data_IF_643481967063
#
_entry.id   IF_643481967063
#
_cell.length_a   1.000
_cell.length_b   1.000
_cell.length_c   1.000
_cell.angle_alpha   90.00
_cell.angle_beta   90.00
_cell.angle_gamma   90.00
#
_symmetry.space_group_name_H-M   'P 1'
#
loop_
_entity.id
_entity.type
_entity.pdbx_description
1 polymer ?
2 non-polymer ?
3 water ?
#
# COMPACT_ATOMS: atom_id res chain seq x y z
N UNK A 7 -23.79 -11.01 33.02
CA UNK A 7 -24.65 -12.15 32.53
C UNK A 7 -24.30 -12.45 31.07
N UNK A 8 -23.39 -13.39 30.85
CA UNK A 8 -22.77 -13.60 29.55
C UNK A 8 -23.74 -13.68 28.37
N UNK A 9 -24.84 -14.40 28.52
CA UNK A 9 -25.78 -14.59 27.40
C UNK A 9 -26.57 -13.32 27.01
N UNK A 10 -26.46 -12.25 27.81
CA UNK A 10 -27.12 -10.97 27.48
C UNK A 10 -26.23 -10.04 26.62
N UNK A 11 -24.96 -10.39 26.44
CA UNK A 11 -24.07 -9.55 25.64
C UNK A 11 -24.53 -9.52 24.19
N UNK A 12 -24.46 -8.36 23.55
CA UNK A 12 -24.87 -8.25 22.15
C UNK A 12 -23.65 -8.43 21.26
N UNK A 13 -23.91 -8.78 20.01
CA UNK A 13 -22.82 -9.03 19.07
C UNK A 13 -22.06 -7.73 18.82
N UNK A 14 -22.81 -6.64 18.63
CA UNK A 14 -22.19 -5.33 18.40
C UNK A 14 -21.33 -4.88 19.59
N UNK A 15 -21.82 -5.09 20.81
CA UNK A 15 -21.04 -4.76 22.01
C UNK A 15 -19.76 -5.55 22.12
N UNK A 16 -19.82 -6.86 21.81
CA UNK A 16 -18.62 -7.69 21.84
C UNK A 16 -17.65 -7.17 20.75
N UNK A 17 -18.16 -6.89 19.56
CA UNK A 17 -17.33 -6.34 18.48
C UNK A 17 -16.73 -4.97 18.83
N UNK A 18 -17.54 -4.06 19.39
CA UNK A 18 -17.01 -2.74 19.79
C UNK A 18 -15.88 -2.90 20.84
N UNK A 19 -16.09 -3.75 21.84
CA UNK A 19 -15.06 -4.04 22.84
C UNK A 19 -13.82 -4.66 22.21
N UNK A 20 -14.03 -5.63 21.31
CA UNK A 20 -12.89 -6.28 20.62
C UNK A 20 -12.04 -5.34 19.76
N UNK A 21 -12.69 -4.47 19.01
CA UNK A 21 -12.01 -3.46 18.21
C UNK A 21 -11.11 -2.55 19.09
N UNK A 22 -11.62 -2.12 20.24
CA UNK A 22 -10.86 -1.24 21.17
C UNK A 22 -9.63 -1.94 21.71
N UNK A 23 -9.77 -3.22 22.08
CA UNK A 23 -8.68 -4.04 22.57
C UNK A 23 -7.62 -4.27 21.51
N UNK A 24 -8.05 -4.66 20.31
CA UNK A 24 -7.16 -4.87 19.17
C UNK A 24 -6.42 -3.60 18.83
N UNK A 25 -7.11 -2.47 18.88
CA UNK A 25 -6.45 -1.19 18.60
C UNK A 25 -5.37 -0.87 19.63
N UNK A 26 -5.63 -1.22 20.88
CA UNK A 26 -4.73 -0.82 21.95
C UNK A 26 -3.60 -1.78 22.26
N UNK A 27 -3.85 -3.07 22.07
CA UNK A 27 -2.88 -4.11 22.41
C UNK A 27 -2.35 -4.87 21.22
N UNK A 28 -3.07 -4.80 20.10
CA UNK A 28 -2.68 -5.58 18.95
C UNK A 28 -3.47 -6.86 18.99
N UNK A 29 -3.47 -7.59 17.88
CA UNK A 29 -4.28 -8.80 17.79
C UNK A 29 -3.72 -9.94 18.64
N UNK A 30 -2.41 -10.13 18.55
CA UNK A 30 -1.69 -11.19 19.29
C UNK A 30 -1.90 -11.18 20.81
N UNK A 31 -1.82 -9.98 21.40
CA UNK A 31 -1.83 -9.84 22.85
C UNK A 31 -3.23 -9.69 23.44
N UNK A 32 -4.23 -9.50 22.58
CA UNK A 32 -5.62 -9.39 23.01
C UNK A 32 -6.14 -10.81 23.31
N UNK A 33 -6.85 -11.00 24.41
CA UNK A 33 -7.37 -12.32 24.70
C UNK A 33 -8.87 -12.28 24.69
N UNK A 34 -9.49 -13.45 24.68
CA UNK A 34 -10.92 -13.50 24.79
C UNK A 34 -11.41 -12.97 26.15
N UNK A 35 -10.68 -13.28 27.21
CA UNK A 35 -11.00 -12.75 28.53
C UNK A 35 -10.97 -11.22 28.53
N UNK A 36 -9.98 -10.66 27.87
CA UNK A 36 -9.84 -9.23 27.85
C UNK A 36 -11.00 -8.56 27.11
N UNK A 37 -11.34 -9.08 25.94
CA UNK A 37 -12.48 -8.61 25.19
C UNK A 37 -13.78 -8.71 26.02
N UNK A 38 -13.99 -9.86 26.66
CA UNK A 38 -15.19 -10.02 27.50
C UNK A 38 -15.23 -8.97 28.59
N UNK A 39 -14.10 -8.82 29.29
CA UNK A 39 -14.02 -7.88 30.39
C UNK A 39 -14.28 -6.47 29.90
N UNK A 40 -13.67 -6.13 28.77
CA UNK A 40 -13.83 -4.80 28.18
C UNK A 40 -15.32 -4.51 27.97
N UNK A 41 -16.07 -5.51 27.50
CA UNK A 41 -17.51 -5.35 27.18
C UNK A 41 -18.37 -5.36 28.43
N UNK A 42 -17.76 -5.71 29.57
CA UNK A 42 -18.48 -5.73 30.84
C UNK A 42 -18.95 -7.12 31.27
N UNK A 43 -18.37 -8.15 30.64
CA UNK A 43 -18.80 -9.54 30.87
C UNK A 43 -17.56 -10.38 31.09
N UNK A 44 -17.61 -11.65 30.65
CA UNK A 44 -16.46 -12.53 30.68
C UNK A 44 -16.25 -13.19 29.31
N UNK A 45 -15.25 -14.06 29.22
CA UNK A 45 -14.94 -14.76 27.97
C UNK A 45 -16.21 -15.47 27.40
N UNK A 46 -17.07 -15.95 28.27
CA UNK A 46 -18.27 -16.69 27.83
C UNK A 46 -19.16 -15.84 26.96
N UNK A 47 -19.16 -14.53 27.22
CA UNK A 47 -19.97 -13.61 26.40
C UNK A 47 -19.40 -13.55 24.98
N UNK A 48 -18.10 -13.76 24.84
CA UNK A 48 -17.52 -13.71 23.50
C UNK A 48 -17.86 -15.01 22.78
N UNK A 49 -17.77 -16.11 23.50
CA UNK A 49 -18.07 -17.41 22.95
C UNK A 49 -19.53 -17.46 22.52
N UNK A 50 -20.38 -16.68 23.16
CA UNK A 50 -21.83 -16.74 22.83
C UNK A 50 -22.05 -16.36 21.35
N UNK A 51 -21.10 -15.64 20.78
CA UNK A 51 -21.19 -15.13 19.41
C UNK A 51 -20.11 -15.60 18.47
N UNK A 52 -18.94 -15.91 19.03
CA UNK A 52 -17.78 -16.27 18.20
C UNK A 52 -17.09 -17.53 18.70
N UNK A 53 -16.65 -18.35 17.76
CA UNK A 53 -16.02 -19.61 18.11
C UNK A 53 -14.65 -19.34 18.72
N UNK A 54 -13.97 -18.29 18.25
CA UNK A 54 -12.62 -18.05 18.70
C UNK A 54 -12.21 -16.65 18.30
N UNK A 55 -10.98 -16.27 18.61
CA UNK A 55 -10.54 -14.89 18.34
C UNK A 55 -10.46 -14.58 16.83
N UNK A 56 -10.07 -15.56 16.02
CA UNK A 56 -10.06 -15.37 14.59
C UNK A 56 -11.42 -14.93 14.07
N UNK A 57 -12.50 -15.55 14.57
CA UNK A 57 -13.85 -15.21 14.12
C UNK A 57 -14.18 -13.81 14.55
N UNK A 58 -13.69 -13.41 15.72
CA UNK A 58 -13.96 -12.05 16.19
C UNK A 58 -13.29 -11.04 15.27
N UNK A 59 -12.00 -11.30 15.00
CA UNK A 59 -11.22 -10.38 14.16
C UNK A 59 -11.84 -10.27 12.77
N UNK A 60 -12.29 -11.42 12.25
CA UNK A 60 -12.91 -11.43 10.94
C UNK A 60 -14.21 -10.64 10.89
N UNK A 61 -14.99 -10.69 11.98
CA UNK A 61 -16.24 -9.94 12.06
C UNK A 61 -15.94 -8.42 12.14
N UNK A 62 -14.88 -8.07 12.87
CA UNK A 62 -14.43 -6.66 12.97
C UNK A 62 -14.03 -6.12 11.61
N UNK A 63 -13.31 -6.95 10.88
CA UNK A 63 -12.85 -6.58 9.54
C UNK A 63 -14.01 -6.51 8.55
N UNK A 64 -14.93 -7.47 8.63
CA UNK A 64 -16.05 -7.48 7.69
C UNK A 64 -16.94 -6.23 7.83
N UNK A 65 -17.05 -5.73 9.06
CA UNK A 65 -17.94 -4.62 9.44
C UNK A 65 -17.52 -3.31 8.79
N UNK A 66 -16.22 -3.14 8.63
CA UNK A 66 -15.62 -1.94 8.05
C UNK A 66 -15.42 -2.12 6.56
N UNK A 67 -14.95 -3.30 6.19
CA UNK A 67 -14.62 -3.60 4.81
C UNK A 67 -15.85 -3.71 3.90
N UNK A 68 -16.93 -4.30 4.39
CA UNK A 68 -18.09 -4.56 3.53
C UNK A 68 -18.91 -3.36 3.03
N UNK A 69 -19.05 -2.30 3.83
CA UNK A 69 -19.67 -1.10 3.26
C UNK A 69 -18.85 -0.56 2.07
N UNK A 70 -17.52 -0.55 2.21
CA UNK A 70 -16.67 -0.08 1.13
C UNK A 70 -16.91 -0.93 -0.12
N UNK A 71 -17.10 -2.23 0.07
CA UNK A 71 -17.29 -3.12 -1.09
C UNK A 71 -18.62 -2.86 -1.78
N UNK A 72 -19.67 -2.65 -1.01
CA UNK A 72 -20.97 -2.31 -1.57
C UNK A 72 -20.91 -1.02 -2.40
N UNK A 73 -20.17 -0.01 -1.93
CA UNK A 73 -20.00 1.24 -2.67
C UNK A 73 -19.27 1.04 -4.00
N UNK A 74 -18.13 0.37 -3.96
CA UNK A 74 -17.38 0.07 -5.15
C UNK A 74 -18.22 -0.70 -6.15
N UNK A 75 -19.08 -1.60 -5.66
CA UNK A 75 -19.96 -2.36 -6.52
C UNK A 75 -20.87 -1.47 -7.35
N UNK A 76 -21.40 -0.42 -6.71
CA UNK A 76 -22.33 0.50 -7.37
C UNK A 76 -21.73 1.22 -8.57
N UNK A 77 -20.41 1.42 -8.54
CA UNK A 77 -19.72 2.22 -9.57
C UNK A 77 -19.83 1.61 -10.99
N UNK A 78 -20.11 0.32 -11.10
CA UNK A 78 -20.16 -0.36 -12.40
C UNK A 78 -21.61 -0.55 -12.90
N UNK A 79 -22.55 0.09 -12.21
CA UNK A 79 -23.95 -0.11 -12.56
C UNK A 79 -24.32 0.32 -13.98
N UNK A 80 -25.28 -0.41 -14.58
CA UNK A 80 -25.89 -0.15 -15.89
C UNK A 80 -26.81 1.06 -15.92
N UNK A 81 -27.10 1.59 -14.75
CA UNK A 81 -28.13 2.62 -14.63
C UNK A 81 -27.59 4.03 -14.59
N UNK A 82 -26.26 4.12 -14.70
CA UNK A 82 -25.54 5.38 -14.72
C UNK A 82 -24.42 5.31 -15.73
N UNK A 83 -24.06 6.47 -16.26
CA UNK A 83 -23.10 6.48 -17.34
C UNK A 83 -21.80 7.16 -17.01
N UNK A 84 -21.46 7.26 -15.72
CA UNK A 84 -20.24 7.92 -15.32
C UNK A 84 -19.44 7.02 -14.37
N UNK A 85 -18.99 5.84 -14.85
CA UNK A 85 -18.31 4.91 -13.96
C UNK A 85 -17.00 5.45 -13.40
N UNK A 86 -16.27 6.21 -14.20
CA UNK A 86 -15.02 6.80 -13.72
C UNK A 86 -15.29 7.85 -12.63
N UNK A 87 -16.25 8.75 -12.83
CA UNK A 87 -16.54 9.74 -11.80
C UNK A 87 -17.03 9.04 -10.54
N UNK A 88 -17.82 7.99 -10.71
CA UNK A 88 -18.44 7.30 -9.58
C UNK A 88 -17.34 6.60 -8.76
N UNK A 89 -16.40 5.98 -9.45
CA UNK A 89 -15.24 5.36 -8.79
C UNK A 89 -14.43 6.40 -8.01
N UNK A 90 -14.20 7.56 -8.62
CA UNK A 90 -13.46 8.62 -7.89
C UNK A 90 -14.25 9.06 -6.69
N UNK A 91 -15.56 9.17 -6.84
CA UNK A 91 -16.41 9.63 -5.75
C UNK A 91 -16.33 8.65 -4.58
N UNK A 92 -16.42 7.36 -4.88
CA UNK A 92 -16.33 6.36 -3.84
C UNK A 92 -14.97 6.39 -3.17
N UNK A 93 -13.91 6.38 -3.98
CA UNK A 93 -12.54 6.29 -3.43
C UNK A 93 -12.15 7.55 -2.61
N UNK A 94 -12.41 8.72 -3.17
CA UNK A 94 -12.06 9.94 -2.46
C UNK A 94 -12.80 10.09 -1.13
N UNK A 95 -14.11 9.87 -1.12
CA UNK A 95 -14.83 9.94 0.13
C UNK A 95 -14.42 8.85 1.14
N UNK A 96 -13.94 7.72 0.64
CA UNK A 96 -13.30 6.69 1.52
C UNK A 96 -12.01 7.19 2.13
N UNK A 97 -11.11 7.74 1.33
CA UNK A 97 -9.86 8.35 1.89
C UNK A 97 -10.18 9.36 2.97
N UNK A 98 -11.19 10.20 2.71
CA UNK A 98 -11.56 11.23 3.68
C UNK A 98 -12.07 10.61 4.98
N UNK A 99 -12.99 9.65 4.84
CA UNK A 99 -13.52 8.96 6.03
C UNK A 99 -12.41 8.32 6.84
N UNK A 100 -11.48 7.67 6.17
CA UNK A 100 -10.36 7.01 6.87
C UNK A 100 -9.45 8.04 7.52
N UNK A 101 -9.22 9.16 6.85
CA UNK A 101 -8.46 10.24 7.45
C UNK A 101 -9.13 10.78 8.69
N UNK A 102 -10.46 10.91 8.65
CA UNK A 102 -11.12 11.69 9.71
C UNK A 102 -11.74 10.83 10.80
N UNK A 103 -11.90 9.53 10.53
CA UNK A 103 -12.50 8.64 11.53
C UNK A 103 -11.42 7.72 12.10
N UNK A 104 -11.01 7.99 13.34
CA UNK A 104 -9.91 7.29 13.98
C UNK A 104 -10.16 5.79 14.16
N UNK A 105 -11.38 5.46 14.58
CA UNK A 105 -11.81 4.08 14.75
C UNK A 105 -11.69 3.33 13.43
N UNK A 106 -12.27 3.91 12.40
CA UNK A 106 -12.24 3.34 11.06
C UNK A 106 -10.81 3.14 10.61
N UNK A 107 -9.96 4.15 10.83
CA UNK A 107 -8.55 4.04 10.44
C UNK A 107 -7.77 2.95 11.19
N UNK A 108 -7.94 2.85 12.49
CA UNK A 108 -7.20 1.81 13.21
C UNK A 108 -7.65 0.38 12.81
N UNK A 109 -8.92 0.21 12.47
CA UNK A 109 -9.32 -1.10 11.97
C UNK A 109 -8.74 -1.36 10.57
N UNK A 110 -8.69 -0.34 9.74
CA UNK A 110 -8.00 -0.47 8.47
C UNK A 110 -6.54 -0.88 8.72
N UNK A 111 -5.94 -0.30 9.74
CA UNK A 111 -4.53 -0.59 10.07
C UNK A 111 -4.32 -2.04 10.52
N UNK A 112 -5.20 -2.54 11.38
CA UNK A 112 -5.06 -3.96 11.74
C UNK A 112 -5.21 -4.83 10.47
N UNK A 113 -6.13 -4.47 9.57
CA UNK A 113 -6.32 -5.33 8.40
C UNK A 113 -5.14 -5.32 7.45
N UNK A 114 -4.49 -4.17 7.25
CA UNK A 114 -3.39 -4.07 6.29
C UNK A 114 -2.02 -4.51 6.77
N UNK A 115 -1.70 -4.21 8.01
CA UNK A 115 -0.35 -4.48 8.50
C UNK A 115 -0.35 -5.75 9.33
N UNK A 116 -1.26 -6.64 8.95
CA UNK A 116 -1.39 -7.94 9.54
C UNK A 116 -0.33 -8.90 8.97
N UNK A 126 -3.74 -12.41 6.58
CA UNK A 126 -3.41 -13.52 5.68
C UNK A 126 -4.49 -13.69 4.61
N UNK A 127 -5.32 -14.71 4.81
CA UNK A 127 -6.43 -15.05 3.92
C UNK A 127 -7.51 -13.98 3.85
N UNK A 128 -7.65 -13.19 4.92
CA UNK A 128 -8.64 -12.13 4.93
C UNK A 128 -8.19 -11.05 3.97
N UNK A 129 -6.90 -10.76 3.96
CA UNK A 129 -6.43 -9.75 3.03
C UNK A 129 -6.56 -10.26 1.59
N UNK A 130 -6.16 -11.49 1.33
CA UNK A 130 -6.27 -12.01 -0.02
C UNK A 130 -7.69 -11.88 -0.52
N UNK A 131 -8.65 -12.38 0.25
CA UNK A 131 -10.03 -12.28 -0.17
C UNK A 131 -10.45 -10.83 -0.39
N UNK A 132 -10.08 -9.92 0.52
CA UNK A 132 -10.45 -8.53 0.40
C UNK A 132 -9.85 -7.84 -0.83
N UNK A 133 -8.57 -8.10 -1.08
CA UNK A 133 -7.91 -7.61 -2.29
C UNK A 133 -8.65 -8.12 -3.54
N UNK A 134 -8.96 -9.42 -3.59
CA UNK A 134 -9.69 -9.97 -4.76
C UNK A 134 -11.06 -9.28 -4.95
N UNK A 135 -11.84 -9.18 -3.87
CA UNK A 135 -13.10 -8.42 -3.93
C UNK A 135 -12.92 -7.01 -4.52
N UNK A 136 -11.99 -6.23 -3.98
CA UNK A 136 -11.79 -4.85 -4.46
C UNK A 136 -11.33 -4.79 -5.92
N UNK A 137 -10.41 -5.66 -6.31
CA UNK A 137 -9.93 -5.68 -7.69
C UNK A 137 -11.07 -6.02 -8.65
N UNK A 138 -11.89 -7.00 -8.30
CA UNK A 138 -13.00 -7.36 -9.17
C UNK A 138 -13.90 -6.16 -9.46
N UNK A 139 -14.30 -5.46 -8.41
CA UNK A 139 -15.23 -4.36 -8.55
C UNK A 139 -14.63 -3.17 -9.29
N UNK A 140 -13.37 -2.86 -8.99
CA UNK A 140 -12.69 -1.80 -9.74
C UNK A 140 -12.62 -2.20 -11.21
N UNK A 141 -12.25 -3.45 -11.47
CA UNK A 141 -12.17 -3.93 -12.86
C UNK A 141 -13.52 -3.81 -13.56
N UNK A 142 -14.59 -4.11 -12.84
CA UNK A 142 -15.91 -4.03 -13.42
C UNK A 142 -16.32 -2.63 -13.78
N UNK A 143 -15.92 -1.67 -12.94
CA UNK A 143 -16.19 -0.25 -13.18
C UNK A 143 -15.41 0.23 -14.41
N UNK A 144 -14.14 -0.16 -14.48
CA UNK A 144 -13.29 0.16 -15.62
C UNK A 144 -13.75 -0.57 -16.90
N UNK A 145 -14.38 -1.74 -16.75
CA UNK A 145 -14.95 -2.43 -17.95
C UNK A 145 -16.18 -1.71 -18.48
N UNK A 146 -16.98 -1.13 -17.59
CA UNK A 146 -18.11 -0.26 -18.00
C UNK A 146 -17.59 1.02 -18.65
N UNK A 147 -16.56 1.65 -18.05
CA UNK A 147 -15.84 2.79 -18.63
C UNK A 147 -15.36 2.51 -20.06
N UNK A 148 -14.77 1.32 -20.27
CA UNK A 148 -14.35 0.90 -21.61
C UNK A 148 -15.56 0.71 -22.55
N UNK A 149 -16.67 0.15 -22.04
CA UNK A 149 -17.85 -0.06 -22.86
C UNK A 149 -18.41 1.28 -23.30
N UNK A 150 -18.24 2.27 -22.42
CA UNK A 150 -18.74 3.61 -22.65
C UNK A 150 -17.74 4.53 -23.39
N UNK A 151 -16.64 3.97 -23.85
CA UNK A 151 -15.60 4.71 -24.57
C UNK A 151 -14.78 5.70 -23.76
N UNK A 152 -14.71 5.51 -22.44
CA UNK A 152 -14.00 6.45 -21.57
C UNK A 152 -12.53 6.07 -21.30
N UNK A 153 -12.13 4.87 -21.71
CA UNK A 153 -10.74 4.46 -21.52
C UNK A 153 -9.93 4.81 -22.75
N UNK A 154 -8.64 5.07 -22.57
CA UNK A 154 -7.87 5.39 -23.76
C UNK A 154 -7.60 4.12 -24.59
N UNK A 155 -7.19 4.30 -25.86
CA UNK A 155 -7.15 3.15 -26.77
C UNK A 155 -6.18 2.09 -26.28
N UNK A 156 -6.64 0.85 -26.25
CA UNK A 156 -5.83 -0.26 -25.78
C UNK A 156 -5.73 -0.47 -24.28
N UNK A 157 -6.33 0.42 -23.48
CA UNK A 157 -6.29 0.30 -21.99
C UNK A 157 -7.00 -0.97 -21.55
N UNK A 158 -6.29 -1.79 -20.79
CA UNK A 158 -6.82 -3.05 -20.28
C UNK A 158 -7.39 -2.77 -18.88
N UNK A 159 -8.71 -2.96 -18.71
CA UNK A 159 -9.33 -2.66 -17.41
C UNK A 159 -8.75 -3.45 -16.24
N UNK A 160 -8.30 -4.69 -16.51
CA UNK A 160 -7.75 -5.55 -15.47
C UNK A 160 -6.41 -5.03 -14.97
N UNK A 161 -5.58 -4.55 -15.89
CA UNK A 161 -4.29 -3.94 -15.57
C UNK A 161 -4.49 -2.63 -14.85
N UNK A 162 -5.40 -1.78 -15.36
CA UNK A 162 -5.69 -0.51 -14.72
C UNK A 162 -6.17 -0.69 -13.26
N UNK A 163 -7.00 -1.72 -13.03
CA UNK A 163 -7.51 -1.99 -11.70
C UNK A 163 -6.33 -2.42 -10.78
N UNK A 164 -5.42 -3.22 -11.31
CA UNK A 164 -4.25 -3.67 -10.56
C UNK A 164 -3.34 -2.49 -10.19
N UNK A 165 -3.13 -1.58 -11.13
CA UNK A 165 -2.31 -0.39 -10.86
C UNK A 165 -2.95 0.52 -9.84
N UNK A 166 -4.26 0.70 -9.90
CA UNK A 166 -4.97 1.57 -8.97
C UNK A 166 -4.90 0.98 -7.56
N UNK A 167 -5.04 -0.32 -7.47
CA UNK A 167 -4.91 -0.97 -6.19
C UNK A 167 -3.49 -0.85 -5.62
N UNK A 168 -2.46 -1.00 -6.46
CA UNK A 168 -1.11 -0.88 -5.98
C UNK A 168 -0.85 0.54 -5.49
N UNK A 169 -1.21 1.55 -6.28
CA UNK A 169 -0.87 2.91 -5.86
C UNK A 169 -1.62 3.34 -4.58
N UNK A 170 -2.89 2.99 -4.52
CA UNK A 170 -3.66 3.27 -3.32
C UNK A 170 -3.22 2.51 -2.08
N UNK A 171 -2.96 1.22 -2.23
CA UNK A 171 -2.42 0.43 -1.14
C UNK A 171 -1.09 1.03 -0.65
N UNK A 172 -0.23 1.49 -1.57
CA UNK A 172 1.05 2.09 -1.11
C UNK A 172 0.81 3.37 -0.31
N UNK A 173 -0.11 4.23 -0.76
CA UNK A 173 -0.50 5.45 0.00
C UNK A 173 -1.02 5.04 1.39
N UNK A 174 -1.94 4.09 1.44
CA UNK A 174 -2.41 3.62 2.78
C UNK A 174 -1.28 3.17 3.70
N UNK A 175 -0.40 2.31 3.17
CA UNK A 175 0.73 1.86 3.98
C UNK A 175 1.68 2.97 4.40
N UNK A 176 1.95 3.88 3.47
CA UNK A 176 2.85 4.99 3.75
C UNK A 176 2.25 5.92 4.81
N UNK A 177 0.97 6.22 4.69
CA UNK A 177 0.27 7.08 5.67
C UNK A 177 0.24 6.45 7.07
N UNK A 178 0.13 5.11 7.14
CA UNK A 178 0.18 4.38 8.41
C UNK A 178 1.58 4.43 9.07
N UNK A 179 2.62 4.31 8.25
CA UNK A 179 3.99 4.36 8.77
C UNK A 179 4.42 5.76 9.17
N UNK A 180 4.16 6.73 8.30
CA UNK A 180 4.64 8.09 8.52
C UNK A 180 3.64 9.10 8.06
N UNK A 181 2.63 9.37 8.90
CA UNK A 181 1.59 10.32 8.53
C UNK A 181 2.11 11.76 8.29
N UNK A 182 3.27 12.09 8.81
CA UNK A 182 3.83 13.40 8.55
C UNK A 182 4.24 13.51 7.09
N UNK A 183 4.66 12.39 6.50
CA UNK A 183 5.16 12.42 5.14
C UNK A 183 4.20 11.95 4.03
N UNK A 184 3.20 11.11 4.36
CA UNK A 184 2.28 10.63 3.33
C UNK A 184 0.91 10.91 3.88
N UNK A 185 0.09 11.65 3.13
CA UNK A 185 -1.19 12.08 3.65
C UNK A 185 -2.27 11.32 2.94
N UNK A 186 -3.05 10.57 3.71
CA UNK A 186 -4.03 9.69 3.11
C UNK A 186 -4.97 10.42 2.11
N UNK A 187 -5.52 11.56 2.54
CA UNK A 187 -6.42 12.32 1.69
C UNK A 187 -5.74 12.95 0.50
N UNK A 188 -4.71 13.73 0.77
CA UNK A 188 -3.97 14.42 -0.29
C UNK A 188 -3.31 13.43 -1.24
N UNK A 189 -2.55 12.49 -0.68
CA UNK A 189 -1.83 11.54 -1.55
C UNK A 189 -2.71 10.47 -2.11
N UNK A 190 -3.81 10.14 -1.43
CA UNK A 190 -4.72 9.13 -1.99
C UNK A 190 -5.41 9.72 -3.22
N UNK A 191 -5.88 10.96 -3.14
CA UNK A 191 -6.47 11.60 -4.32
C UNK A 191 -5.42 11.71 -5.44
N UNK A 192 -4.23 12.14 -5.10
CA UNK A 192 -3.20 12.25 -6.16
C UNK A 192 -2.90 10.90 -6.84
N UNK A 193 -2.70 9.85 -6.05
CA UNK A 193 -2.44 8.48 -6.60
C UNK A 193 -3.60 7.98 -7.47
N UNK A 194 -4.80 8.14 -6.95
CA UNK A 194 -6.00 7.82 -7.71
C UNK A 194 -6.06 8.51 -9.06
N UNK A 195 -5.87 9.82 -9.06
CA UNK A 195 -5.98 10.61 -10.28
C UNK A 195 -4.84 10.36 -11.26
N UNK A 196 -3.63 10.26 -10.74
CA UNK A 196 -2.48 9.88 -11.54
C UNK A 196 -2.72 8.54 -12.25
N UNK A 197 -3.18 7.54 -11.50
CA UNK A 197 -3.43 6.24 -12.08
C UNK A 197 -4.57 6.24 -13.08
N UNK A 198 -5.69 6.85 -12.73
CA UNK A 198 -6.78 6.98 -13.68
C UNK A 198 -6.32 7.69 -14.95
N UNK A 199 -5.50 8.73 -14.82
CA UNK A 199 -5.07 9.47 -16.01
C UNK A 199 -4.27 8.64 -17.00
N UNK A 200 -3.62 7.59 -16.50
CA UNK A 200 -2.84 6.72 -17.34
C UNK A 200 -3.75 5.86 -18.22
N UNK A 201 -4.98 5.62 -17.79
CA UNK A 201 -5.87 4.70 -18.50
C UNK A 201 -7.19 5.27 -19.02
N UNK A 202 -7.52 6.47 -18.53
CA UNK A 202 -8.78 7.16 -18.84
C UNK A 202 -8.49 8.32 -19.78
N UNK A 203 -9.33 8.46 -20.79
CA UNK A 203 -9.27 9.56 -21.74
C UNK A 203 -9.28 10.89 -21.01
N UNK A 204 -8.53 11.85 -21.54
CA UNK A 204 -8.52 13.22 -21.02
C UNK A 204 -9.92 13.82 -21.11
N UNK A 205 -10.30 14.66 -20.16
CA UNK A 205 -11.60 15.33 -20.25
C UNK A 205 -12.76 14.47 -19.81
N UNK A 206 -12.48 13.31 -19.22
CA UNK A 206 -13.55 12.45 -18.66
C UNK A 206 -13.82 12.91 -17.23
N UNK A 207 -12.75 13.27 -16.53
CA UNK A 207 -12.89 13.88 -15.20
C UNK A 207 -11.85 15.00 -15.02
N UNK A 208 -12.10 15.90 -14.08
CA UNK A 208 -11.17 16.97 -13.75
C UNK A 208 -10.33 16.57 -12.53
N UNK A 209 -9.02 16.34 -12.73
CA UNK A 209 -8.13 15.89 -11.66
C UNK A 209 -8.05 16.86 -10.52
N UNK A 210 -7.95 16.35 -9.31
CA UNK A 210 -7.79 17.25 -8.17
C UNK A 210 -9.07 17.75 -7.57
N UNK A 211 -10.21 17.39 -8.16
CA UNK A 211 -11.47 17.94 -7.65
C UNK A 211 -12.12 17.00 -6.66
N UNK A 212 -12.83 17.57 -5.70
CA UNK A 212 -13.55 16.77 -4.72
C UNK A 212 -15.01 16.57 -5.19
N UNK A 213 -15.37 15.36 -5.62
CA UNK A 213 -16.70 15.12 -6.15
C UNK A 213 -17.76 15.05 -5.10
N UNK A 214 -19.01 15.16 -5.50
CA UNK A 214 -20.12 14.97 -4.58
C UNK A 214 -20.11 13.50 -4.19
N UNK A 215 -20.50 13.18 -2.95
CA UNK A 215 -20.54 11.77 -2.61
C UNK A 215 -21.57 11.06 -3.50
N UNK A 216 -21.39 9.77 -3.71
CA UNK A 216 -22.24 8.99 -4.60
C UNK A 216 -23.62 8.97 -4.03
N UNK A 217 -24.61 9.14 -4.91
CA UNK A 217 -26.00 9.16 -4.49
C UNK A 217 -26.30 8.13 -3.41
N UNK B 13 28.10 -12.28 15.19
CA UNK B 13 27.40 -11.02 14.80
C UNK B 13 26.49 -11.26 13.59
N UNK B 14 27.13 -11.45 12.44
CA UNK B 14 26.43 -11.80 11.21
C UNK B 14 25.83 -13.19 11.37
N UNK B 15 26.53 -14.07 12.09
CA UNK B 15 26.03 -15.43 12.37
C UNK B 15 24.72 -15.33 13.14
N UNK B 16 24.71 -14.47 14.15
CA UNK B 16 23.50 -14.22 14.93
C UNK B 16 22.36 -13.68 14.03
N UNK B 17 22.64 -12.63 13.27
CA UNK B 17 21.62 -12.10 12.36
C UNK B 17 21.11 -13.13 11.32
N UNK B 18 22.01 -13.97 10.83
CA UNK B 18 21.68 -15.05 9.88
C UNK B 18 20.77 -16.12 10.48
N UNK B 19 21.08 -16.52 11.72
CA UNK B 19 20.27 -17.45 12.50
C UNK B 19 18.90 -16.84 12.74
N UNK B 20 18.89 -15.57 13.15
CA UNK B 20 17.65 -14.85 13.43
C UNK B 20 16.84 -14.59 12.15
N UNK B 35 13.50 -18.59 22.31
CA UNK B 35 14.74 -17.86 22.13
C UNK B 35 15.90 -18.79 21.74
N UNK B 36 15.69 -19.54 20.67
CA UNK B 36 16.67 -20.46 20.12
C UNK B 36 17.49 -19.83 18.98
N UNK B 37 17.51 -18.50 18.93
CA UNK B 37 18.32 -17.80 17.94
C UNK B 37 19.80 -18.08 18.20
N UNK B 38 20.21 -17.93 19.46
CA UNK B 38 21.57 -18.28 19.87
C UNK B 38 21.90 -19.73 19.58
N UNK B 39 20.95 -20.62 19.89
CA UNK B 39 21.12 -22.07 19.66
C UNK B 39 21.15 -22.45 18.17
N UNK B 40 20.38 -21.74 17.35
CA UNK B 40 20.44 -21.95 15.90
C UNK B 40 21.81 -21.47 15.43
N UNK B 41 22.22 -20.32 15.95
CA UNK B 41 23.52 -19.69 15.67
C UNK B 41 24.69 -20.52 16.20
N UNK B 42 24.42 -21.31 17.25
CA UNK B 42 25.43 -22.16 17.88
C UNK B 42 26.26 -21.43 18.92
N UNK B 43 25.76 -20.29 19.41
CA UNK B 43 26.54 -19.51 20.36
C UNK B 43 26.02 -19.62 21.77
N UNK B 44 26.88 -19.24 22.72
CA UNK B 44 26.54 -19.22 24.14
C UNK B 44 25.38 -18.25 24.37
N UNK B 56 13.17 -7.81 18.95
CA UNK B 56 12.89 -6.53 18.32
C UNK B 56 14.19 -5.89 17.82
N UNK B 57 15.21 -5.87 18.68
CA UNK B 57 16.52 -5.36 18.29
C UNK B 57 17.08 -6.25 17.17
N UNK B 58 16.75 -7.54 17.24
CA UNK B 58 17.18 -8.51 16.22
C UNK B 58 16.51 -8.24 14.88
N UNK B 59 15.19 -8.07 14.89
CA UNK B 59 14.39 -7.82 13.70
C UNK B 59 14.79 -6.49 13.09
N UNK B 60 15.10 -5.52 13.96
CA UNK B 60 15.58 -4.21 13.51
C UNK B 60 16.96 -4.33 12.84
N UNK B 61 17.90 -5.00 13.50
CA UNK B 61 19.24 -5.24 12.94
C UNK B 61 19.16 -5.96 11.58
N UNK B 62 18.13 -6.77 11.42
CA UNK B 62 17.89 -7.49 10.20
C UNK B 62 17.39 -6.53 9.11
N UNK B 63 16.42 -5.68 9.44
CA UNK B 63 15.92 -4.75 8.45
C UNK B 63 17.01 -3.74 8.05
N UNK B 64 17.83 -3.33 9.02
CA UNK B 64 18.95 -2.43 8.75
C UNK B 64 19.97 -2.98 7.73
N UNK B 65 20.38 -4.24 7.90
CA UNK B 65 21.40 -4.85 7.05
C UNK B 65 20.97 -4.98 5.59
N UNK B 66 19.68 -5.12 5.39
CA UNK B 66 19.09 -5.24 4.05
C UNK B 66 18.80 -3.87 3.43
N UNK B 67 18.27 -2.96 4.26
CA UNK B 67 18.04 -1.59 3.85
C UNK B 67 19.27 -0.97 3.23
N UNK B 68 20.38 -0.99 3.99
CA UNK B 68 21.65 -0.34 3.63
C UNK B 68 22.08 -0.42 2.16
N UNK B 69 22.29 -1.63 1.63
CA UNK B 69 22.62 -1.80 0.21
C UNK B 69 21.66 -1.05 -0.73
N UNK B 70 20.33 -1.19 -0.54
CA UNK B 70 19.37 -0.50 -1.39
C UNK B 70 19.49 1.02 -1.21
N UNK B 71 19.70 1.49 0.02
CA UNK B 71 19.83 2.94 0.25
C UNK B 71 21.02 3.55 -0.48
N UNK B 72 22.18 2.89 -0.38
CA UNK B 72 23.36 3.35 -1.07
C UNK B 72 23.13 3.35 -2.59
N UNK B 73 22.43 2.35 -3.11
CA UNK B 73 22.07 2.33 -4.53
C UNK B 73 21.20 3.55 -4.87
N UNK B 74 20.16 3.80 -4.06
CA UNK B 74 19.29 4.95 -4.32
C UNK B 74 20.04 6.26 -4.25
N UNK B 75 20.95 6.37 -3.28
CA UNK B 75 21.75 7.57 -3.11
C UNK B 75 22.58 7.85 -4.36
N UNK B 76 23.15 6.81 -4.97
CA UNK B 76 23.95 7.00 -6.16
C UNK B 76 23.18 7.58 -7.35
N UNK B 77 21.89 7.39 -7.37
CA UNK B 77 21.08 7.79 -8.54
C UNK B 77 21.03 9.33 -8.72
N UNK B 78 21.35 10.09 -7.67
CA UNK B 78 21.32 11.56 -7.73
C UNK B 78 22.75 12.11 -7.92
N UNK B 79 23.71 11.27 -8.24
CA UNK B 79 25.09 11.76 -8.36
C UNK B 79 25.19 12.85 -9.42
N UNK B 80 25.93 13.89 -9.08
CA UNK B 80 26.09 14.99 -10.01
C UNK B 80 27.10 14.57 -11.04
N UNK B 81 27.62 13.35 -10.91
CA UNK B 81 28.56 12.82 -11.89
C UNK B 81 27.96 12.14 -13.10
N UNK B 82 26.65 11.97 -13.11
CA UNK B 82 25.99 11.30 -14.23
C UNK B 82 24.76 12.11 -14.56
N UNK B 83 24.29 12.00 -15.80
CA UNK B 83 23.20 12.89 -16.28
C UNK B 83 21.93 12.16 -16.68
N UNK B 84 21.74 10.97 -16.13
CA UNK B 84 20.54 10.24 -16.42
C UNK B 84 19.88 9.75 -15.10
N UNK B 85 19.49 10.68 -14.19
CA UNK B 85 18.97 10.28 -12.90
C UNK B 85 17.66 9.50 -12.92
N UNK B 86 16.77 9.79 -13.86
CA UNK B 86 15.48 9.03 -13.97
C UNK B 86 15.79 7.64 -14.42
N UNK B 87 16.58 7.54 -15.47
CA UNK B 87 17.00 6.20 -15.91
C UNK B 87 17.66 5.40 -14.77
N UNK B 88 18.59 6.04 -14.05
CA UNK B 88 19.31 5.34 -12.99
C UNK B 88 18.32 4.95 -11.85
N UNK B 89 17.48 5.88 -11.41
CA UNK B 89 16.48 5.59 -10.36
C UNK B 89 15.56 4.40 -10.79
N UNK B 90 15.09 4.47 -12.03
CA UNK B 90 14.26 3.42 -12.60
C UNK B 90 15.04 2.11 -12.62
N UNK B 91 16.31 2.15 -13.04
CA UNK B 91 17.12 0.93 -13.04
C UNK B 91 17.26 0.33 -11.65
N UNK B 92 17.50 1.16 -10.65
CA UNK B 92 17.71 0.67 -9.27
C UNK B 92 16.42 -0.04 -8.77
N UNK B 93 15.27 0.57 -8.99
CA UNK B 93 13.98 0.05 -8.52
C UNK B 93 13.64 -1.25 -9.25
N UNK B 94 13.83 -1.25 -10.55
CA UNK B 94 13.54 -2.47 -11.31
C UNK B 94 14.45 -3.60 -10.88
N UNK B 95 15.76 -3.37 -10.80
CA UNK B 95 16.67 -4.42 -10.36
C UNK B 95 16.40 -4.92 -8.97
N UNK B 96 15.94 -4.02 -8.11
CA UNK B 96 15.59 -4.38 -6.78
C UNK B 96 14.39 -5.29 -6.77
N UNK B 97 13.33 -4.95 -7.53
CA UNK B 97 12.16 -5.85 -7.65
C UNK B 97 12.59 -7.19 -8.19
N UNK B 98 13.46 -7.21 -9.18
CA UNK B 98 13.89 -8.53 -9.71
C UNK B 98 14.64 -9.36 -8.66
N UNK B 99 15.58 -8.74 -7.97
CA UNK B 99 16.32 -9.51 -6.92
C UNK B 99 15.40 -10.07 -5.81
N UNK B 100 14.49 -9.26 -5.32
CA UNK B 100 13.51 -9.77 -4.34
C UNK B 100 12.72 -10.95 -4.89
N UNK B 101 12.24 -10.82 -6.12
CA UNK B 101 11.49 -11.93 -6.78
C UNK B 101 12.32 -13.19 -6.94
N UNK B 102 13.63 -13.06 -7.12
CA UNK B 102 14.42 -14.26 -7.39
C UNK B 102 15.13 -14.77 -6.13
N UNK B 103 15.05 -14.03 -5.02
CA UNK B 103 15.79 -14.45 -3.81
C UNK B 103 14.84 -14.57 -2.62
N UNK B 104 14.36 -15.78 -2.35
CA UNK B 104 13.39 -16.00 -1.28
C UNK B 104 13.84 -15.48 0.11
N UNK B 105 15.08 -15.73 0.48
CA UNK B 105 15.61 -15.28 1.77
C UNK B 105 15.47 -13.79 1.87
N UNK B 106 15.97 -13.09 0.85
CA UNK B 106 15.92 -11.64 0.81
C UNK B 106 14.50 -11.12 0.85
N UNK B 107 13.58 -11.77 0.15
CA UNK B 107 12.18 -11.32 0.14
C UNK B 107 11.51 -11.47 1.52
N UNK B 108 11.89 -12.50 2.26
CA UNK B 108 11.34 -12.71 3.59
C UNK B 108 11.88 -11.68 4.56
N UNK B 109 13.17 -11.38 4.47
CA UNK B 109 13.75 -10.34 5.27
C UNK B 109 12.96 -9.06 5.01
N UNK B 110 12.93 -8.67 3.74
CA UNK B 110 12.24 -7.46 3.32
C UNK B 110 10.80 -7.44 3.82
N UNK B 111 10.21 -8.62 3.98
CA UNK B 111 8.83 -8.76 4.44
C UNK B 111 8.64 -8.14 5.85
N UNK B 112 9.46 -8.56 6.81
CA UNK B 112 9.40 -8.01 8.16
C UNK B 112 9.65 -6.50 8.21
N UNK B 113 10.40 -5.97 7.25
CA UNK B 113 10.57 -4.53 7.16
C UNK B 113 9.24 -3.85 6.83
N UNK B 114 8.30 -4.62 6.29
CA UNK B 114 7.00 -4.08 5.91
C UNK B 114 5.85 -4.47 6.84
N UNK B 115 6.17 -5.09 7.99
CA UNK B 115 5.15 -5.50 8.99
C UNK B 115 5.00 -4.52 10.16
N UNK B 116 3.84 -4.56 10.84
CA UNK B 116 3.52 -3.75 12.05
C UNK B 116 3.70 -2.24 11.94
N UNK B 123 9.39 -0.52 20.21
CA UNK B 123 9.28 0.63 19.31
C UNK B 123 10.49 0.79 18.37
N UNK B 124 11.49 -0.07 18.53
CA UNK B 124 12.75 0.03 17.79
C UNK B 124 12.55 -0.37 16.34
N UNK B 125 11.68 -1.35 16.09
CA UNK B 125 11.38 -1.75 14.72
C UNK B 125 10.54 -0.68 14.02
N UNK B 126 9.57 -0.15 14.75
CA UNK B 126 8.69 0.88 14.23
C UNK B 126 9.49 2.10 13.77
N UNK B 127 10.45 2.51 14.60
CA UNK B 127 11.33 3.63 14.31
C UNK B 127 12.26 3.32 13.13
N UNK B 128 12.77 2.10 13.06
CA UNK B 128 13.57 1.67 11.91
C UNK B 128 12.79 1.77 10.59
N UNK B 129 11.51 1.38 10.60
CA UNK B 129 10.71 1.44 9.35
C UNK B 129 10.50 2.87 8.93
N UNK B 130 10.19 3.73 9.89
CA UNK B 130 10.02 5.14 9.64
C UNK B 130 11.31 5.73 9.08
N UNK B 131 12.44 5.44 9.72
CA UNK B 131 13.74 5.91 9.23
C UNK B 131 13.99 5.44 7.82
N UNK B 132 13.72 4.18 7.55
CA UNK B 132 13.90 3.64 6.22
C UNK B 132 13.01 4.34 5.22
N UNK B 133 11.77 4.64 5.63
CA UNK B 133 10.78 5.34 4.78
C UNK B 133 11.30 6.73 4.40
N UNK B 134 11.65 7.49 5.44
CA UNK B 134 12.22 8.85 5.27
C UNK B 134 13.45 8.86 4.36
N UNK B 135 14.41 7.98 4.64
CA UNK B 135 15.62 7.88 3.83
C UNK B 135 15.35 7.58 2.36
N UNK B 136 14.46 6.64 2.10
CA UNK B 136 14.18 6.30 0.74
C UNK B 136 13.48 7.46 0.02
N UNK B 137 12.54 8.11 0.68
CA UNK B 137 11.81 9.20 0.03
C UNK B 137 12.74 10.41 -0.23
N UNK B 138 13.59 10.69 0.74
CA UNK B 138 14.66 11.69 0.61
C UNK B 138 15.52 11.42 -0.63
N UNK B 139 16.01 10.19 -0.79
CA UNK B 139 16.91 9.87 -1.92
C UNK B 139 16.19 9.87 -3.27
N UNK B 140 14.95 9.39 -3.30
CA UNK B 140 14.17 9.44 -4.51
C UNK B 140 13.94 10.91 -4.94
N UNK B 141 13.62 11.77 -3.99
CA UNK B 141 13.43 13.20 -4.26
C UNK B 141 14.72 13.86 -4.81
N UNK B 142 15.90 13.51 -4.27
CA UNK B 142 17.19 14.08 -4.75
C UNK B 142 17.38 13.71 -6.22
N UNK B 143 17.02 12.47 -6.59
CA UNK B 143 17.25 12.05 -7.97
C UNK B 143 16.25 12.75 -8.90
N UNK B 144 15.00 12.90 -8.48
CA UNK B 144 14.00 13.55 -9.28
C UNK B 144 14.27 15.07 -9.32
N UNK B 145 14.89 15.62 -8.29
CA UNK B 145 15.19 17.07 -8.30
C UNK B 145 16.32 17.29 -9.33
N UNK B 146 17.31 16.39 -9.37
CA UNK B 146 18.34 16.44 -10.42
C UNK B 146 17.73 16.28 -11.83
N UNK B 147 16.83 15.31 -12.01
CA UNK B 147 16.08 15.20 -13.29
C UNK B 147 15.37 16.53 -13.67
N UNK B 148 14.72 17.17 -12.71
CA UNK B 148 14.07 18.46 -12.94
C UNK B 148 15.12 19.46 -13.44
N UNK B 149 16.28 19.52 -12.76
CA UNK B 149 17.38 20.40 -13.10
C UNK B 149 17.87 20.19 -14.55
N UNK B 150 17.86 18.94 -14.98
CA UNK B 150 18.39 18.56 -16.29
C UNK B 150 17.32 18.67 -17.37
N UNK B 151 16.12 19.08 -17.00
CA UNK B 151 15.07 19.25 -18.01
C UNK B 151 14.32 17.98 -18.34
N UNK B 152 14.31 17.02 -17.43
CA UNK B 152 13.74 15.71 -17.73
C UNK B 152 12.35 15.49 -17.13
N UNK B 153 11.90 16.39 -16.26
CA UNK B 153 10.53 16.28 -15.74
C UNK B 153 9.57 17.08 -16.57
N UNK B 154 8.31 16.67 -16.58
CA UNK B 154 7.26 17.46 -17.23
C UNK B 154 7.08 18.86 -16.64
N UNK B 155 6.51 19.76 -17.43
CA UNK B 155 6.32 21.13 -16.99
C UNK B 155 5.47 21.17 -15.72
N UNK B 156 5.93 21.92 -14.72
CA UNK B 156 5.17 22.05 -13.49
C UNK B 156 5.33 20.87 -12.51
N UNK B 157 6.06 19.81 -12.90
CA UNK B 157 6.28 18.65 -11.99
C UNK B 157 7.11 19.03 -10.74
N UNK B 158 6.60 18.66 -9.58
CA UNK B 158 7.29 18.95 -8.28
C UNK B 158 8.00 17.66 -7.86
N UNK B 159 9.35 17.69 -7.77
CA UNK B 159 10.09 16.46 -7.48
C UNK B 159 9.65 15.85 -6.15
N UNK B 160 9.25 16.67 -5.19
CA UNK B 160 8.77 16.14 -3.89
C UNK B 160 7.50 15.30 -4.04
N UNK B 161 6.60 15.77 -4.89
CA UNK B 161 5.33 15.11 -5.09
C UNK B 161 5.57 13.87 -5.93
N UNK B 162 6.39 13.98 -6.96
CA UNK B 162 6.79 12.82 -7.75
C UNK B 162 7.39 11.77 -6.87
N UNK B 163 8.26 12.17 -5.94
CA UNK B 163 8.92 11.16 -5.11
C UNK B 163 7.87 10.44 -4.21
N UNK B 164 6.91 11.15 -3.64
CA UNK B 164 5.86 10.49 -2.85
C UNK B 164 5.06 9.46 -3.65
N UNK B 165 4.71 9.83 -4.88
CA UNK B 165 3.94 8.91 -5.75
C UNK B 165 4.76 7.68 -6.12
N UNK B 166 6.04 7.86 -6.37
CA UNK B 166 6.92 6.74 -6.70
C UNK B 166 7.10 5.82 -5.50
N UNK B 167 7.24 6.42 -4.34
CA UNK B 167 7.36 5.65 -3.13
C UNK B 167 6.08 4.91 -2.82
N UNK B 168 4.93 5.57 -2.95
CA UNK B 168 3.67 4.87 -2.80
C UNK B 168 3.53 3.72 -3.80
N UNK B 169 3.93 3.95 -5.03
CA UNK B 169 3.85 2.89 -6.06
C UNK B 169 4.68 1.64 -5.66
N UNK B 170 5.92 1.87 -5.23
CA UNK B 170 6.80 0.78 -4.84
C UNK B 170 6.24 0.02 -3.66
N UNK B 171 5.79 0.76 -2.65
CA UNK B 171 5.23 0.14 -1.44
C UNK B 171 4.01 -0.71 -1.75
N UNK B 172 3.15 -0.20 -2.63
CA UNK B 172 1.92 -0.92 -2.98
C UNK B 172 2.20 -2.19 -3.79
N UNK B 173 3.19 -2.14 -4.64
CA UNK B 173 3.53 -3.37 -5.35
C UNK B 173 4.10 -4.36 -4.36
N UNK B 174 5.03 -3.94 -3.52
CA UNK B 174 5.62 -4.86 -2.51
C UNK B 174 4.58 -5.52 -1.63
N UNK B 175 3.73 -4.66 -1.08
CA UNK B 175 2.68 -5.17 -0.22
C UNK B 175 1.69 -6.03 -0.97
N UNK B 176 1.33 -5.67 -2.19
CA UNK B 176 0.38 -6.52 -2.94
C UNK B 176 0.96 -7.89 -3.28
N UNK B 177 2.25 -7.91 -3.63
CA UNK B 177 2.95 -9.17 -3.92
C UNK B 177 3.09 -10.01 -2.63
N UNK B 178 3.36 -9.37 -1.50
CA UNK B 178 3.44 -10.09 -0.22
C UNK B 178 2.13 -10.79 0.11
N UNK B 179 1.01 -10.10 -0.09
CA UNK B 179 -0.30 -10.72 0.18
C UNK B 179 -0.72 -11.79 -0.83
N UNK B 180 -0.46 -11.59 -2.12
CA UNK B 180 -0.92 -12.53 -3.13
C UNK B 180 -0.07 -12.44 -4.38
N UNK B 181 1.04 -13.20 -4.44
CA UNK B 181 1.90 -13.11 -5.64
C UNK B 181 1.20 -13.46 -6.95
N UNK B 182 0.15 -14.25 -6.88
CA UNK B 182 -0.57 -14.61 -8.10
C UNK B 182 -1.40 -13.44 -8.68
N UNK B 183 -1.57 -12.37 -7.91
CA UNK B 183 -2.28 -11.22 -8.45
C UNK B 183 -1.35 -10.02 -8.63
N UNK B 184 -0.15 -10.10 -8.09
CA UNK B 184 0.78 -8.96 -8.16
C UNK B 184 2.20 -9.48 -8.30
N UNK B 185 2.69 -9.42 -9.53
CA UNK B 185 3.97 -10.01 -9.83
C UNK B 185 5.02 -8.95 -9.74
N UNK B 186 5.96 -9.17 -8.84
CA UNK B 186 6.96 -8.23 -8.49
C UNK B 186 7.67 -7.72 -9.74
N UNK B 187 8.12 -8.61 -10.62
CA UNK B 187 8.86 -8.12 -11.77
C UNK B 187 7.96 -7.47 -12.81
N UNK B 188 6.86 -8.14 -13.12
CA UNK B 188 6.01 -7.69 -14.22
C UNK B 188 5.16 -6.52 -13.81
N UNK B 189 4.45 -6.64 -12.70
CA UNK B 189 3.65 -5.50 -12.21
C UNK B 189 4.45 -4.39 -11.61
N UNK B 190 5.61 -4.73 -11.01
CA UNK B 190 6.51 -3.74 -10.51
C UNK B 190 6.95 -2.82 -11.65
N UNK B 191 7.32 -3.41 -12.76
CA UNK B 191 7.77 -2.58 -13.90
C UNK B 191 6.62 -1.77 -14.47
N UNK B 192 5.46 -2.41 -14.65
CA UNK B 192 4.31 -1.68 -15.18
C UNK B 192 3.98 -0.48 -14.31
N UNK B 193 3.93 -0.70 -13.00
CA UNK B 193 3.56 0.39 -12.04
C UNK B 193 4.61 1.50 -12.00
N UNK B 194 5.86 1.09 -11.93
CA UNK B 194 6.93 2.08 -11.99
C UNK B 194 6.93 2.96 -13.26
N UNK B 195 6.77 2.31 -14.42
CA UNK B 195 6.73 3.04 -15.68
C UNK B 195 5.51 3.99 -15.78
N UNK B 196 4.40 3.57 -15.21
CA UNK B 196 3.17 4.38 -15.17
C UNK B 196 3.38 5.63 -14.34
N UNK B 197 3.95 5.44 -13.16
CA UNK B 197 4.15 6.58 -12.25
C UNK B 197 5.24 7.50 -12.79
N UNK B 198 6.34 6.93 -13.27
CA UNK B 198 7.36 7.77 -13.85
C UNK B 198 6.80 8.59 -15.05
N UNK B 199 6.06 7.92 -15.93
CA UNK B 199 5.47 8.60 -17.08
C UNK B 199 4.56 9.77 -16.69
N UNK B 200 3.98 9.74 -15.50
CA UNK B 200 3.17 10.87 -15.05
C UNK B 200 4.01 12.14 -14.83
N UNK B 201 5.28 11.98 -14.47
CA UNK B 201 6.07 13.16 -14.09
C UNK B 201 7.28 13.37 -14.98
N UNK B 202 7.64 12.37 -15.75
CA UNK B 202 8.85 12.43 -16.58
C UNK B 202 8.49 12.63 -18.05
N UNK B 203 9.26 13.46 -18.75
CA UNK B 203 8.98 13.69 -20.18
C UNK B 203 9.18 12.44 -21.03
N UNK B 204 8.42 12.36 -22.11
CA UNK B 204 8.59 11.24 -23.05
C UNK B 204 10.01 11.26 -23.59
N UNK B 205 10.58 10.08 -23.77
CA UNK B 205 11.92 9.93 -24.36
C UNK B 205 13.12 9.98 -23.43
N UNK B 206 12.87 10.11 -22.12
CA UNK B 206 13.95 10.13 -21.13
C UNK B 206 14.43 8.70 -20.80
N UNK B 207 13.50 7.75 -20.75
CA UNK B 207 13.87 6.34 -20.58
C UNK B 207 12.99 5.50 -21.49
N UNK B 208 13.40 4.26 -21.67
CA UNK B 208 12.67 3.31 -22.48
C UNK B 208 11.74 2.49 -21.57
N UNK B 209 10.42 2.66 -21.70
CA UNK B 209 9.51 1.96 -20.83
C UNK B 209 9.46 0.47 -21.21
N UNK B 210 9.07 -0.37 -20.27
CA UNK B 210 8.85 -1.80 -20.62
C UNK B 210 10.09 -2.63 -20.68
N UNK B 211 11.28 -2.05 -20.57
CA UNK B 211 12.43 -2.93 -20.67
C UNK B 211 13.27 -2.86 -19.41
N UNK B 212 14.04 -3.92 -19.13
CA UNK B 212 14.92 -3.90 -17.99
C UNK B 212 16.21 -3.23 -18.43
N UNK B 213 16.64 -2.18 -17.73
CA UNK B 213 17.84 -1.52 -18.16
C UNK B 213 19.10 -2.25 -17.70
N UNK B 214 20.23 -1.86 -18.29
CA UNK B 214 21.50 -2.38 -17.87
C UNK B 214 21.83 -2.04 -16.39
N UNK B 215 22.75 -2.81 -15.78
CA UNK B 215 23.25 -2.53 -14.43
C UNK B 215 24.08 -1.24 -14.35
N UNK B 216 23.94 -0.52 -13.25
CA UNK B 216 24.67 0.74 -13.01
C UNK B 216 26.20 0.64 -12.79
#
# INVERSE_FOLDING_TARGET
MARKTKEDTQATREGILDAAEACFHEHGVARTTLEMIGARAGYTRGAVYWHFKNKSEVLAAIVERVHLPFMQELERTSTDQRDTPVHDLRAVMIHSFIELSEDERLRKTMEIMLRSDASANTRVLTEMQQAGFRDALDRMERALRRARDLGQLREGADPKIAARMLHATVLGVLHGAMVEPELMDLKRDGMLALDMTLAAYVKDGVFVPGTVPEPLPEA
MARKTKEDTQATREGILDAAEACFHEHGVARTTLEMIGARAGYTRGAVYWHFKNKSEVLAAIVERVHLPFMQELERTSTDQRDTPVHDLRAVMIHSFIELSEDERLRKTMEIMLRSDASANTRVLTEMQQAGFRDALDRMERALRRARDLGQLREGADPKIAARMLHATVLGVLHGAMVEPELMDLKRDGMLALDMTLAAYVKDGVFVPGTVPEPLPEA
#
